data_IF_908763111884
#
_entry.id   IF_908763111884
#
_cell.length_a   1.000
_cell.length_b   1.000
_cell.length_c   1.000
_cell.angle_alpha   90.00
_cell.angle_beta   90.00
_cell.angle_gamma   90.00
#
_symmetry.space_group_name_H-M   'P 1'
#
loop_
_entity.id
_entity.type
_entity.pdbx_description
1 polymer ?
#
# COMPACT_ATOMS: atom_id res chain seq x y z
N UNK A 1 -15.97 -5.16 -4.59
CA UNK A 1 -16.20 -5.50 -3.02
C UNK A 1 -15.73 -4.56 -2.63
N UNK A 2 -16.67 -4.26 -1.49
CA UNK A 2 -16.23 -3.43 -0.06
C UNK A 2 -15.60 -3.80 0.78
N UNK A 3 -14.29 -3.32 1.17
CA UNK A 3 -13.51 -3.61 1.95
C UNK A 3 -14.08 -3.41 3.61
N UNK A 4 -14.08 -3.87 4.91
CA UNK A 4 -14.48 -3.44 6.17
C UNK A 4 -13.16 -2.66 6.39
N UNK A 5 -13.34 -1.67 7.28
CA UNK A 5 -12.33 -0.43 7.75
C UNK A 5 -11.14 -1.83 8.71
N UNK A 6 -11.83 -2.56 8.50
CA UNK A 6 -10.62 -3.64 9.79
C UNK A 6 -9.64 -3.87 8.25
N UNK A 7 -10.05 -4.56 7.47
CA UNK A 7 -9.43 -5.36 6.20
C UNK A 7 -8.42 -3.92 5.80
N UNK A 8 -9.65 -3.00 5.32
CA UNK A 8 -8.75 -1.98 4.58
C UNK A 8 -6.83 -1.30 5.72
N UNK A 9 -7.37 -1.45 6.84
CA UNK A 9 -6.32 -0.89 7.61
C UNK A 9 -5.47 -2.27 7.70
N UNK A 10 -5.56 -3.53 7.18
CA UNK A 10 -4.62 -4.35 7.19
C UNK A 10 -3.45 -4.41 6.27
N UNK A 11 -4.63 -4.25 5.03
CA UNK A 11 -3.54 -4.44 3.72
C UNK A 11 -2.72 -3.18 3.85
N UNK A 12 -3.01 -1.53 4.21
CA UNK A 12 -2.26 -1.02 4.18
C UNK A 12 -1.02 -1.10 5.66
N UNK A 13 -1.15 -1.09 6.64
CA UNK A 13 -0.25 -2.20 7.31
C UNK A 13 0.92 -3.23 7.11
N UNK A 14 0.44 -4.18 6.16
CA UNK A 14 1.32 -5.20 5.11
C UNK A 14 1.89 -4.08 4.52
N UNK A 15 1.61 -2.88 3.30
CA UNK A 15 2.58 -2.10 2.91
C UNK A 15 3.36 -1.56 3.47
N UNK A 16 2.94 -0.42 4.38
CA UNK A 16 3.70 0.22 5.35
C UNK A 16 5.04 -1.03 5.87
N UNK A 17 4.68 -1.82 6.70
CA UNK A 17 5.74 -2.79 6.84
C UNK A 17 6.97 -2.68 5.90
N UNK A 18 6.14 -3.14 4.63
CA UNK A 18 7.39 -3.73 3.26
C UNK A 18 7.71 -2.61 3.20
N UNK A 19 7.27 -1.22 3.20
CA UNK A 19 8.11 -0.10 2.96
C UNK A 19 9.06 0.35 3.96
N UNK A 20 8.51 -0.32 5.17
CA UNK A 20 9.73 -0.23 6.24
C UNK A 20 11.23 -0.65 6.17
N UNK A 21 10.80 -2.03 5.80
CA UNK A 21 11.58 -3.16 5.33
C UNK A 21 12.69 -2.99 4.11
N UNK A 22 11.90 -2.81 3.61
CA UNK A 22 12.57 -2.97 1.68
C UNK A 22 13.24 -1.73 1.53
N UNK A 23 12.20 -0.86 1.65
CA UNK A 23 12.77 0.59 1.45
C UNK A 23 13.58 1.54 2.13
N UNK A 24 13.57 1.13 3.39
CA UNK A 24 14.55 1.89 4.64
C UNK A 24 13.29 3.16 5.04
N UNK A 25 11.96 3.16 4.19
CA UNK A 25 11.18 4.57 5.16
C UNK A 25 10.75 4.55 6.50
N UNK A 26 11.12 5.71 7.09
CA UNK A 26 10.48 5.90 8.35
C UNK A 26 8.92 6.06 8.00
N UNK A 27 8.65 5.13 9.29
CA UNK A 27 7.14 4.52 10.12
C UNK A 27 6.09 5.75 9.34
N UNK A 28 6.27 7.27 9.62
CA UNK A 28 5.29 8.54 9.67
C UNK A 28 5.35 8.21 7.62
N UNK A 29 6.33 8.54 7.03
CA UNK A 29 6.48 8.50 5.61
C UNK A 29 5.92 7.12 5.26
N UNK A 30 6.02 5.86 5.38
CA UNK A 30 6.00 5.33 5.13
C UNK A 30 4.21 5.24 5.49
N UNK A 31 3.45 5.33 6.71
CA UNK A 31 2.14 5.72 6.31
C UNK A 31 1.79 6.70 5.34
N UNK A 32 2.20 7.94 5.12
CA UNK A 32 2.07 9.18 4.38
C UNK A 32 1.90 8.19 2.79
N UNK A 33 2.79 7.92 2.40
CA UNK A 33 3.21 7.06 0.93
C UNK A 33 1.91 6.33 0.63
N UNK A 34 1.32 5.66 1.49
CA UNK A 34 0.30 4.45 1.69
C UNK A 34 -1.55 5.23 1.53
N UNK A 35 -1.66 6.02 2.50
CA UNK A 35 -2.73 7.26 2.97
C UNK A 35 -2.79 7.84 1.77
N UNK A 36 -1.81 8.48 0.84
CA UNK A 36 -1.99 9.12 -0.06
C UNK A 36 -2.03 8.04 -1.73
N UNK A 37 -2.02 6.75 -1.46
CA UNK A 37 -2.42 5.78 -2.40
C UNK A 37 -3.31 5.55 -2.67
N UNK A 38 -3.92 5.35 -3.79
CA UNK A 38 -5.55 4.73 -4.40
C UNK A 38 -5.43 3.32 -4.41
N UNK A 39 -4.52 2.75 -3.41
CA UNK A 39 -4.61 1.25 -3.56
C UNK A 39 -5.63 0.82 -3.03
N UNK A 40 -6.24 0.95 -1.71
CA UNK A 40 -7.86 0.59 -1.47
C UNK A 40 -8.82 0.83 -2.09
N UNK A 41 -8.78 1.83 -3.20
CA UNK A 41 -9.88 2.16 -4.21
C UNK A 41 -9.88 1.14 -5.22
N UNK A 42 -8.58 0.86 -5.63
CA UNK A 42 -8.00 0.61 -6.11
C UNK A 42 -8.30 -1.19 -6.23
N UNK A 43 -7.95 -1.90 -4.84
CA UNK A 43 -8.81 -3.14 -4.51
C UNK A 43 -10.00 -3.05 -4.46
N UNK A 44 -10.71 -2.29 -4.11
CA UNK A 44 -11.93 -2.32 -4.13
C UNK A 44 -12.52 -2.75 -5.35
N UNK A 45 -12.35 -1.95 -6.48
CA UNK A 45 -12.76 -1.60 -7.96
C UNK A 45 -12.28 -3.23 -9.03
N UNK A 46 -11.26 -3.73 -8.21
CA UNK A 46 -11.17 -5.15 -9.00
C UNK A 46 -10.45 -6.07 -7.76
N UNK A 47 -11.77 -6.85 -7.28
CA UNK A 47 -11.70 -7.80 -6.28
C UNK A 47 -10.64 -9.09 -6.58
N UNK A 48 -10.62 -9.73 -7.93
CA UNK A 48 -9.01 -10.28 -7.65
C UNK A 48 -8.14 -10.03 -7.38
N UNK A 49 -7.65 -8.57 -7.21
CA UNK A 49 -6.57 -7.99 -6.62
C UNK A 49 -6.33 -7.90 -4.81
N UNK A 50 -7.84 -8.30 -4.40
CA UNK A 50 -7.67 -8.76 -2.89
C UNK A 50 -7.07 -10.25 -3.26
N UNK A 51 -7.19 -10.79 -3.90
CA UNK A 51 -6.63 -12.55 -3.38
C UNK A 51 -5.34 -12.78 -4.19
N UNK A 52 -4.89 -12.06 -4.65
CA UNK A 52 -4.07 -11.99 -5.62
C UNK A 52 -2.99 -10.37 -4.87
N UNK A 53 -3.48 -9.72 -3.23
CA UNK A 53 -2.63 -8.86 -2.73
C UNK A 53 -0.77 -9.25 -2.27
N UNK A 54 -0.73 -8.68 -3.29
CA UNK A 54 1.31 -8.49 -2.54
C UNK A 54 1.84 -6.88 -1.94
N UNK A 55 2.11 -7.09 -0.51
CA UNK A 55 2.67 -6.16 -0.09
C UNK A 55 3.85 -5.42 -0.77
N UNK A 56 4.93 -6.75 -1.40
CA UNK A 56 6.06 -6.06 -2.12
C UNK A 56 5.91 -5.29 -3.35
N UNK A 57 5.07 -6.29 -3.98
CA UNK A 57 4.72 -5.30 -5.46
C UNK A 57 3.89 -4.20 -5.13
N UNK A 58 3.33 -4.02 -4.51
CA UNK A 58 2.47 -2.54 -3.80
C UNK A 58 3.86 -1.84 -3.49
N UNK A 59 4.55 -2.01 -2.32
CA UNK A 59 5.67 -1.12 -2.04
C UNK A 59 6.46 -0.92 -2.61
N UNK A 60 6.67 -1.13 -3.67
CA UNK A 60 7.89 -1.11 -4.80
C UNK A 60 7.47 -0.31 -5.56
N UNK A 61 6.02 -0.72 -5.93
CA UNK A 61 5.22 0.55 -7.11
C UNK A 61 5.06 2.10 -6.19
N UNK A 62 4.80 1.91 -5.17
CA UNK A 62 4.43 3.26 -4.27
C UNK A 62 5.82 3.99 -4.07
N UNK A 63 6.77 3.21 -3.57
CA UNK A 63 8.38 3.71 -3.25
C UNK A 63 8.89 4.23 -5.00
N UNK A 64 8.73 3.71 -6.24
CA UNK A 64 9.19 3.89 -7.17
C UNK A 64 7.91 5.74 -7.82
N UNK A 65 6.98 5.41 -7.12
CA UNK A 65 5.78 7.23 -7.40
C UNK A 65 6.35 7.85 -6.65
N UNK A 66 6.74 7.36 -5.50
CA UNK A 66 7.18 8.53 -4.21
C UNK A 66 8.57 9.36 -5.01
N UNK A 67 9.17 8.45 -5.71
CA UNK A 67 10.80 9.16 -6.16
C UNK A 67 10.28 9.74 -7.96
N UNK A 68 9.17 9.64 -8.43
CA UNK A 68 8.87 10.65 -9.57
C UNK A 68 8.77 11.85 -9.25
N UNK A 69 8.05 12.27 -8.30
CA UNK A 69 7.59 13.54 -7.50
C UNK A 69 8.92 14.60 -7.27
N UNK A 70 9.74 14.39 -8.16
CA UNK A 70 11.28 15.42 -8.09
C UNK A 70 11.18 16.12 -9.13
#
# INVERSE_FOLDING_TARGET
MILSLQEKKQFENYVVNSLIERYSYTKEKAMEIVEHSSMIDELEKDPPKIMYFDSEFWASRLSARSKLKC
#
